data_IF_681323391606
#
_entry.id   IF_681323391606
#
_cell.length_a   1.000
_cell.length_b   1.000
_cell.length_c   1.000
_cell.angle_alpha   90.00
_cell.angle_beta   90.00
_cell.angle_gamma   90.00
#
_symmetry.space_group_name_H-M   'P 1'
#
loop_
_entity.id
_entity.type
_entity.pdbx_description
1 polymer ?
#
# COMPACT_ATOMS: atom_id res chain seq x y z
N UNK A 1 -44.84 -16.65 -18.48
CA UNK A 1 -44.22 -16.75 -19.50
C UNK A 1 -43.31 -15.92 -19.81
N UNK A 2 -44.00 -14.84 -20.11
CA UNK A 2 -43.57 -13.69 -20.53
C UNK A 2 -43.24 -12.69 -19.60
N UNK A 3 -43.35 -12.58 -18.59
CA UNK A 3 -42.45 -12.29 -16.97
C UNK A 3 -41.27 -12.63 -16.65
N UNK A 4 -41.30 -14.04 -17.54
CA UNK A 4 -39.41 -14.38 -17.18
C UNK A 4 -38.57 -14.16 -18.61
N UNK A 5 -38.93 -13.84 -19.40
CA UNK A 5 -38.45 -13.58 -20.16
C UNK A 5 -38.01 -11.82 -20.96
N UNK A 6 -38.93 -11.13 -19.43
CA UNK A 6 -38.18 -9.58 -19.13
C UNK A 6 -37.66 -9.74 -18.25
N UNK A 7 -37.74 -10.54 -16.96
CA UNK A 7 -36.38 -10.86 -16.25
C UNK A 7 -35.03 -11.17 -16.82
N UNK A 8 -35.21 -12.49 -17.67
CA UNK A 8 -33.95 -12.83 -18.35
C UNK A 8 -33.15 -11.56 -19.34
N UNK A 9 -33.87 -10.58 -19.90
CA UNK A 9 -33.16 -9.68 -20.66
C UNK A 9 -32.74 -8.57 -19.89
N UNK A 10 -33.67 -8.43 -18.70
CA UNK A 10 -32.93 -7.01 -17.71
C UNK A 10 -31.41 -8.01 -17.11
N UNK A 11 -31.28 -9.25 -16.48
CA UNK A 11 -30.06 -9.58 -16.42
C UNK A 11 -29.13 -9.98 -17.66
N UNK A 12 -29.28 -9.95 -18.91
CA UNK A 12 -28.69 -9.59 -19.50
C UNK A 12 -27.80 -8.56 -19.95
N UNK A 13 -28.66 -7.55 -19.74
CA UNK A 13 -28.10 -6.16 -19.98
C UNK A 13 -27.17 -6.03 -18.96
N UNK A 14 -27.67 -6.28 -17.81
CA UNK A 14 -26.95 -6.00 -16.15
C UNK A 14 -25.89 -6.92 -16.58
N UNK A 15 -25.59 -8.20 -17.05
CA UNK A 15 -24.37 -8.97 -17.32
C UNK A 15 -23.22 -8.08 -18.22
N UNK A 16 -23.34 -7.54 -19.02
CA UNK A 16 -22.85 -6.78 -19.87
C UNK A 16 -21.88 -5.99 -19.09
N UNK A 17 -22.53 -5.20 -18.16
CA UNK A 17 -22.27 -3.98 -17.73
C UNK A 17 -21.15 -4.85 -16.23
N UNK A 18 -21.32 -5.72 -15.97
CA UNK A 18 -20.13 -6.70 -15.00
C UNK A 18 -19.31 -6.96 -15.80
N UNK A 19 -19.39 -7.77 -16.89
CA UNK A 19 -18.55 -8.26 -17.71
C UNK A 19 -17.29 -7.26 -17.63
N UNK A 20 -17.69 -6.10 -18.42
CA UNK A 20 -17.02 -4.51 -18.77
C UNK A 20 -15.69 -4.41 -17.22
N UNK A 21 -16.78 -4.34 -16.49
CA UNK A 21 -16.08 -3.86 -14.67
C UNK A 21 -14.87 -4.96 -14.09
N UNK A 22 -15.35 -6.20 -14.35
CA UNK A 22 -14.99 -7.34 -14.27
C UNK A 22 -13.59 -7.82 -14.61
N UNK A 23 -13.96 -7.83 -15.91
CA UNK A 23 -12.57 -7.53 -16.82
C UNK A 23 -11.38 -6.14 -16.37
N UNK A 24 -11.71 -5.24 -16.56
CA UNK A 24 -11.09 -4.44 -15.85
C UNK A 24 -10.26 -4.24 -14.79
N UNK A 25 -11.24 -4.92 -13.46
CA UNK A 25 -10.47 -5.59 -12.45
C UNK A 25 -9.69 -6.04 -12.08
N UNK A 26 -10.06 -7.59 -13.11
CA UNK A 26 -9.01 -8.77 -13.35
C UNK A 26 -7.57 -8.28 -13.76
N UNK A 27 -7.78 -7.48 -14.95
CA UNK A 27 -6.75 -6.91 -15.63
C UNK A 27 -5.74 -5.75 -15.05
N UNK A 28 -6.22 -4.83 -14.07
CA UNK A 28 -5.74 -4.47 -13.31
C UNK A 28 -4.78 -5.05 -12.04
N UNK A 29 -5.66 -6.07 -11.13
CA UNK A 29 -4.89 -6.87 -10.57
C UNK A 29 -4.07 -8.03 -11.25
N UNK A 30 -4.10 -8.20 -11.84
CA UNK A 30 -3.36 -9.28 -12.98
C UNK A 30 -1.88 -8.40 -12.96
N UNK A 31 -2.06 -7.26 -13.77
CA UNK A 31 -1.01 -6.28 -13.76
C UNK A 31 -0.37 -5.63 -12.45
N UNK A 32 -1.14 -5.35 -11.30
CA UNK A 32 -0.17 -5.32 -10.13
C UNK A 32 0.42 -6.49 -9.66
N UNK A 33 -0.17 -7.40 -9.78
CA UNK A 33 0.47 -9.20 -9.48
C UNK A 33 1.96 -9.32 -10.37
N UNK A 34 1.54 -8.76 -11.59
CA UNK A 34 2.98 -8.81 -12.63
C UNK A 34 3.54 -7.59 -12.42
N UNK A 35 3.52 -6.68 -12.26
CA UNK A 35 4.24 -5.85 -11.49
C UNK A 35 4.82 -6.27 -9.97
N UNK A 36 4.76 -6.82 -9.36
CA UNK A 36 4.91 -7.18 -8.13
C UNK A 36 5.98 -8.40 -8.55
N UNK A 37 5.30 -9.43 -9.30
CA UNK A 37 5.98 -10.52 -9.33
C UNK A 37 7.52 -10.37 -10.73
N UNK A 38 7.58 -9.04 -11.30
CA UNK A 38 8.74 -8.56 -12.34
C UNK A 38 9.26 -8.00 -11.76
N UNK A 39 9.47 -7.30 -10.20
CA UNK A 39 10.37 -7.08 -9.21
C UNK A 39 10.59 -5.29 -9.24
N UNK A 40 9.64 -5.04 -10.05
CA UNK A 40 9.26 -3.31 -10.34
C UNK A 40 8.62 -2.55 -8.72
N UNK A 41 8.89 -2.32 -8.13
CA UNK A 41 10.04 -1.78 -7.33
C UNK A 41 10.01 -2.03 -5.58
N UNK A 42 10.94 -3.19 -5.78
CA UNK A 42 11.45 -3.45 -3.80
C UNK A 42 12.08 -2.62 -3.98
N UNK A 43 12.95 -2.05 -4.77
CA UNK A 43 14.06 -1.46 -4.49
C UNK A 43 14.34 0.47 -4.16
N UNK A 44 12.91 0.86 -4.63
CA UNK A 44 12.24 2.57 -4.17
C UNK A 44 11.82 2.21 -2.61
N UNK A 45 11.32 0.96 -2.05
CA UNK A 45 10.77 1.20 -0.91
C UNK A 45 11.76 0.46 -0.10
N UNK A 46 13.02 -0.51 -0.41
CA UNK A 46 14.23 -0.26 -0.03
C UNK A 46 14.90 0.59 0.84
N UNK A 47 15.35 1.60 -0.59
CA UNK A 47 15.97 2.53 -0.46
C UNK A 47 14.63 3.68 0.36
N UNK A 48 14.33 4.17 0.57
CA UNK A 48 13.34 4.61 1.51
C UNK A 48 12.95 3.79 2.56
N UNK A 49 13.06 2.52 2.84
CA UNK A 49 13.19 1.86 4.18
C UNK A 49 14.37 2.35 4.76
N UNK A 50 15.32 2.14 4.06
CA UNK A 50 17.06 2.42 4.46
C UNK A 50 17.74 3.49 5.11
N UNK A 51 16.85 4.84 4.17
CA UNK A 51 17.17 6.30 4.52
C UNK A 51 16.33 6.54 5.71
N UNK A 52 15.06 5.66 5.93
CA UNK A 52 14.00 5.85 7.36
C UNK A 52 14.84 5.46 8.35
N UNK A 53 15.65 4.06 8.62
CA UNK A 53 16.45 3.71 8.96
C UNK A 53 17.77 4.46 9.91
N UNK A 54 18.40 4.70 8.91
CA UNK A 54 19.54 5.92 9.50
C UNK A 54 19.30 7.45 9.84
N UNK A 55 17.45 7.78 9.59
CA UNK A 55 17.36 8.70 10.15
C UNK A 55 17.10 8.61 11.74
N UNK A 56 16.39 7.28 11.77
CA UNK A 56 15.76 6.64 13.03
C UNK A 56 16.77 6.31 14.23
N UNK A 57 18.08 6.21 13.51
CA UNK A 57 19.42 5.85 14.18
C UNK A 57 20.32 6.88 14.81
N UNK A 58 20.19 8.15 13.93
CA UNK A 58 20.49 9.73 13.95
C UNK A 58 20.01 9.86 15.34
N UNK A 59 18.31 10.03 15.40
CA UNK A 59 17.62 10.21 16.12
C UNK A 59 17.77 10.03 17.47
N UNK A 60 17.89 8.22 17.27
CA UNK A 60 18.23 7.26 18.43
C UNK A 60 19.74 7.87 19.14
N UNK A 61 20.62 8.29 18.05
CA UNK A 61 21.53 8.62 19.16
C UNK A 61 21.64 10.08 19.47
N UNK A 62 20.64 10.70 19.23
CA UNK A 62 20.48 12.77 19.69
C UNK A 62 19.93 11.95 20.82
N UNK A 63 19.22 11.13 20.90
CA UNK A 63 18.13 10.82 22.39
C UNK A 63 18.87 9.63 22.76
N UNK A 64 19.95 9.33 22.93
CA UNK A 64 20.28 8.42 23.31
C UNK A 64 20.77 8.58 25.15
N UNK A 65 20.64 7.55 26.30
CA UNK A 65 20.39 8.34 27.50
C UNK A 65 22.02 9.05 27.64
N UNK A 66 23.03 9.38 26.67
CA UNK A 66 23.56 10.81 27.12
C UNK A 66 23.08 11.88 27.28
N UNK A 67 22.36 12.11 26.15
CA UNK A 67 21.48 13.42 26.27
C UNK A 67 20.35 13.32 27.35
N UNK A 68 20.25 12.56 28.17
CA UNK A 68 19.06 12.33 29.31
C UNK A 68 20.08 12.38 30.66
N UNK A 69 21.20 11.94 30.68
CA UNK A 69 22.04 12.07 31.70
C UNK A 69 22.47 13.62 31.67
N UNK A 70 23.08 14.03 30.72
CA UNK A 70 23.64 15.40 30.88
C UNK A 70 22.96 16.67 30.79
N UNK A 71 22.06 16.59 30.73
CA UNK A 71 20.85 17.22 30.93
C UNK A 71 19.92 17.23 32.33
N UNK A 72 20.34 16.06 33.08
CA UNK A 72 20.04 16.21 34.33
C UNK A 72 21.36 16.75 35.66
N UNK A 73 22.60 17.27 34.97
CA UNK A 73 23.46 17.40 35.16
C UNK A 73 23.47 19.26 35.42
N UNK A 74 22.89 19.57 34.33
CA UNK A 74 22.66 21.46 33.73
C UNK A 74 21.44 21.62 34.49
N UNK A 75 20.38 20.79 35.15
CA UNK A 75 19.00 21.37 35.62
C UNK A 75 19.24 21.35 37.20
N UNK A 76 20.34 21.15 38.06
CA UNK A 76 20.44 20.67 39.73
C UNK A 76 21.92 21.35 39.63
N UNK A 77 21.93 22.47 39.27
CA UNK A 77 22.94 23.44 39.77
C UNK A 77 22.33 25.02 40.08
#
# INVERSE_FOLDING_TARGET
>A
MTEYIIIVALVAVAAIAVYQLFGQVVRSQTAAMAKELSGEDGTAQSQMAQSAAQTAEAQTASKSLKSYTGNADAAGG
#
